data_IF_955140040692
#
_entry.id   IF_955140040692
#
_cell.length_a   1.000
_cell.length_b   1.000
_cell.length_c   1.000
_cell.angle_alpha   90.00
_cell.angle_beta   90.00
_cell.angle_gamma   90.00
#
_symmetry.space_group_name_H-M   'P 1'
#
loop_
_entity.id
_entity.type
_entity.pdbx_description
1 polymer ?
#
# COMPACT_ATOMS: atom_id res chain seq x y z
N UNK A 1 -19.31 68.62 -20.23
CA UNK A 1 -20.64 67.93 -20.96
C UNK A 1 -19.78 67.44 -22.30
N UNK A 2 -19.17 65.84 -21.87
CA UNK A 2 -18.97 65.17 -22.86
C UNK A 2 -19.09 63.76 -22.02
N UNK A 3 -20.31 62.82 -22.35
CA UNK A 3 -20.36 61.80 -23.36
C UNK A 3 -20.09 60.68 -23.37
N UNK A 4 -21.29 60.22 -23.33
CA UNK A 4 -21.12 59.01 -22.72
C UNK A 4 -21.06 58.16 -23.74
N UNK A 5 -19.82 57.08 -24.27
CA UNK A 5 -20.16 55.72 -24.75
C UNK A 5 -20.40 54.44 -24.24
N UNK A 6 -21.55 53.81 -24.55
CA UNK A 6 -21.79 52.47 -24.20
C UNK A 6 -21.13 51.25 -24.65
N UNK A 7 -20.40 50.01 -24.27
CA UNK A 7 -20.26 49.18 -25.57
C UNK A 7 -21.89 48.16 -25.70
N UNK A 8 -22.42 47.98 -26.85
CA UNK A 8 -23.01 46.73 -27.77
C UNK A 8 -22.26 45.83 -27.17
N UNK A 9 -23.94 44.94 -26.57
CA UNK A 9 -23.93 43.29 -26.58
C UNK A 9 -23.29 42.90 -27.80
N UNK A 10 -22.94 41.73 -27.71
CA UNK A 10 -22.43 40.80 -28.92
C UNK A 10 -22.77 39.16 -28.05
N UNK A 11 -24.27 38.82 -28.73
CA UNK A 11 -24.65 37.82 -28.47
C UNK A 11 -24.42 36.59 -29.26
N UNK A 12 -23.44 35.67 -28.72
CA UNK A 12 -23.06 34.58 -29.53
C UNK A 12 -23.32 33.51 -28.52
N UNK A 13 -24.88 32.77 -29.31
CA UNK A 13 -25.01 31.23 -29.02
C UNK A 13 -24.27 30.52 -29.20
N UNK A 14 -23.20 29.67 -28.55
CA UNK A 14 -22.93 28.96 -28.83
C UNK A 14 -23.50 27.60 -28.03
N UNK A 15 -23.91 26.63 -28.84
CA UNK A 15 -24.97 25.46 -28.60
C UNK A 15 -23.93 24.50 -27.93
N UNK A 16 -24.60 24.24 -26.54
CA UNK A 16 -24.49 23.07 -25.27
C UNK A 16 -24.32 21.79 -26.41
N UNK A 17 -24.21 21.27 -26.80
CA UNK A 17 -23.94 19.50 -27.71
C UNK A 17 -24.19 18.98 -26.20
N UNK A 18 -25.32 18.51 -26.22
CA UNK A 18 -25.13 16.98 -25.10
C UNK A 18 -24.10 16.48 -24.85
N UNK A 19 -23.29 16.22 -23.57
CA UNK A 19 -21.72 15.39 -23.58
C UNK A 19 -22.90 14.12 -23.03
N UNK A 20 -23.27 13.15 -23.92
CA UNK A 20 -24.13 11.59 -23.80
C UNK A 20 -23.01 11.28 -22.62
N UNK A 21 -23.91 10.57 -21.60
CA UNK A 21 -23.31 10.32 -20.12
C UNK A 21 -22.32 8.41 -20.82
N UNK A 22 -21.27 8.28 -21.34
CA UNK A 22 -20.88 7.31 -21.48
C UNK A 22 -21.11 6.38 -20.42
N UNK A 23 -22.00 4.87 -21.34
CA UNK A 23 -22.32 3.68 -20.21
C UNK A 23 -21.88 3.12 -19.67
N UNK A 24 -20.74 3.33 -18.32
CA UNK A 24 -20.38 2.61 -18.07
C UNK A 24 -20.55 1.00 -17.89
N UNK A 25 -19.94 0.34 -18.84
CA UNK A 25 -20.36 -1.39 -18.67
C UNK A 25 -20.85 -1.66 -17.46
N UNK A 26 -22.50 -1.81 -17.41
CA UNK A 26 -22.97 -3.04 -16.12
C UNK A 26 -22.33 -4.38 -16.82
N UNK A 27 -21.35 -5.21 -16.31
CA UNK A 27 -21.04 -6.27 -16.09
C UNK A 27 -21.45 -6.85 -15.29
N UNK A 28 -22.45 -7.72 -16.27
CA UNK A 28 -23.27 -8.96 -15.08
C UNK A 28 -22.56 -9.64 -14.38
N UNK A 29 -22.97 -9.57 -12.61
CA UNK A 29 -22.71 -10.24 -11.58
C UNK A 29 -23.13 -12.02 -11.55
N UNK A 30 -22.12 -12.56 -12.49
CA UNK A 30 -21.72 -14.16 -12.45
C UNK A 30 -21.58 -14.23 -10.84
N UNK A 31 -21.93 -15.49 -10.76
CA UNK A 31 -21.17 -15.96 -9.46
C UNK A 31 -19.88 -16.03 -8.90
N UNK A 32 -19.83 -15.19 -8.00
CA UNK A 32 -18.74 -15.08 -7.15
C UNK A 32 -17.78 -16.15 -6.92
N UNK A 33 -16.78 -16.58 -7.22
CA UNK A 33 -15.92 -17.97 -7.56
C UNK A 33 -14.37 -17.97 -7.75
N UNK A 34 -14.15 -16.63 -8.15
CA UNK A 34 -12.85 -16.24 -8.24
C UNK A 34 -11.88 -16.09 -7.08
N UNK A 35 -11.28 -17.70 -7.12
CA UNK A 35 -10.49 -17.63 -6.13
C UNK A 35 -9.15 -16.87 -6.36
N UNK A 36 -8.69 -16.09 -5.51
CA UNK A 36 -7.34 -14.59 -5.49
C UNK A 36 -6.42 -15.75 -6.31
N UNK A 37 -5.44 -15.21 -7.41
CA UNK A 37 -4.24 -16.31 -7.62
C UNK A 37 -3.61 -16.23 -6.39
N UNK A 38 -3.19 -17.64 -5.57
CA UNK A 38 -2.32 -17.18 -4.30
C UNK A 38 -0.72 -16.82 -4.97
N UNK A 39 -0.75 -16.09 -4.54
CA UNK A 39 0.04 -15.51 -4.95
C UNK A 39 1.70 -16.19 -4.46
N UNK A 40 1.55 -17.45 -4.39
CA UNK A 40 3.06 -18.40 -4.15
C UNK A 40 4.06 -17.84 -5.15
N UNK A 41 5.19 -17.56 -4.43
CA UNK A 41 6.28 -17.25 -5.50
C UNK A 41 6.42 -18.47 -5.81
N UNK A 42 6.04 -18.69 -7.58
CA UNK A 42 6.99 -19.81 -8.23
C UNK A 42 8.52 -19.42 -8.13
N UNK A 43 9.19 -19.61 -7.17
CA UNK A 43 10.88 -19.96 -7.23
C UNK A 43 10.89 -21.29 -8.39
N UNK A 44 10.80 -20.87 -9.28
CA UNK A 44 11.70 -22.17 -10.53
C UNK A 44 13.04 -22.16 -10.12
N UNK A 45 13.31 -23.04 -9.06
CA UNK A 45 14.84 -23.43 -9.09
C UNK A 45 14.68 -24.86 -10.70
N UNK A 46 15.46 -24.39 -10.95
CA UNK A 46 16.28 -25.54 -12.17
C UNK A 46 17.00 -25.95 -11.93
N UNK A 47 16.61 -27.46 -11.14
CA UNK A 47 17.64 -28.31 -10.72
C UNK A 47 17.66 -29.49 -12.11
N UNK A 48 19.06 -29.38 -12.68
CA UNK A 48 19.50 -29.98 -13.91
C UNK A 48 19.31 -31.50 -13.03
N UNK A 49 18.39 -32.40 -13.71
CA UNK A 49 18.08 -33.88 -13.29
C UNK A 49 18.65 -34.42 -14.52
N UNK A 50 19.85 -35.53 -13.73
CA UNK A 50 20.50 -36.85 -14.66
C UNK A 50 19.46 -37.82 -14.19
N UNK A 51 19.10 -39.02 -15.35
CA UNK A 51 18.32 -39.82 -15.56
C UNK A 51 18.97 -41.02 -14.73
N UNK A 52 17.57 -41.45 -14.14
CA UNK A 52 18.02 -43.20 -13.48
C UNK A 52 16.62 -43.84 -13.61
N UNK A 53 16.61 -45.19 -14.53
CA UNK A 53 15.65 -45.64 -14.05
C UNK A 53 15.04 -46.64 -12.86
N UNK A 54 14.10 -46.69 -12.48
CA UNK A 54 13.74 -47.97 -11.53
C UNK A 54 12.48 -48.05 -11.06
N UNK A 55 11.01 -48.67 -11.80
CA UNK A 55 10.04 -49.44 -11.90
C UNK A 55 9.60 -49.53 -9.96
N UNK A 56 8.88 -49.41 -8.95
CA UNK A 56 7.99 -50.26 -8.87
C UNK A 56 6.21 -49.73 -8.38
N UNK A 57 5.09 -50.89 -8.83
CA UNK A 57 4.20 -50.91 -7.86
C UNK A 57 4.18 -50.19 -6.62
N UNK A 58 2.42 -50.09 -6.70
CA UNK A 58 1.07 -50.34 -5.42
C UNK A 58 1.04 -49.95 -4.72
N UNK A 59 -0.47 -49.53 -4.52
CA UNK A 59 -1.68 -49.73 -3.39
C UNK A 59 -2.23 -48.75 -2.50
N UNK A 60 -3.11 -48.48 -2.61
CA UNK A 60 -4.34 -47.91 -2.08
C UNK A 60 -4.22 -48.27 -0.40
N UNK A 61 -4.80 -47.03 0.31
CA UNK A 61 -5.73 -47.75 1.37
C UNK A 61 -6.48 -46.64 1.86
N UNK A 62 -7.71 -47.02 2.23
CA UNK A 62 -8.57 -46.69 2.93
C UNK A 62 -8.49 -46.01 4.42
N UNK A 63 -8.88 -45.07 4.81
CA UNK A 63 -8.65 -44.95 6.10
C UNK A 63 -9.45 -43.86 6.75
N UNK A 64 -11.05 -43.69 6.80
CA UNK A 64 -11.76 -43.10 8.29
C UNK A 64 -11.38 -43.31 9.22
N UNK A 65 -11.11 -42.20 10.18
CA UNK A 65 -11.34 -41.23 11.99
C UNK A 65 -11.73 -39.92 11.78
N UNK A 66 -13.11 -40.04 12.37
CA UNK A 66 -14.11 -39.80 13.47
C UNK A 66 -12.67 -39.00 14.39
N UNK A 67 -13.25 -37.46 14.70
CA UNK A 67 -14.28 -37.07 15.34
C UNK A 67 -13.96 -36.93 17.25
N UNK A 68 -13.30 -36.15 17.39
CA UNK A 68 -13.59 -36.03 18.94
C UNK A 68 -13.43 -34.31 18.85
N UNK A 69 -14.96 -34.42 19.18
CA UNK A 69 -15.07 -32.80 20.25
C UNK A 69 -14.91 -33.00 21.78
N UNK A 70 -14.38 -31.61 21.93
CA UNK A 70 -13.60 -31.83 23.47
C UNK A 70 -14.12 -30.42 23.76
N UNK A 71 -15.21 -30.68 24.51
CA UNK A 71 -15.71 -29.41 25.63
C UNK A 71 -14.80 -29.06 26.49
N UNK A 72 -14.13 -27.86 26.07
CA UNK A 72 -13.33 -27.22 27.81
C UNK A 72 -14.25 -25.99 28.31
N UNK A 73 -14.46 -26.37 29.71
CA UNK A 73 -14.94 -25.36 30.54
C UNK A 73 -14.18 -23.52 30.66
N UNK A 74 -14.93 -22.97 30.82
CA UNK A 74 -14.92 -21.29 31.16
C UNK A 74 -14.28 -21.85 32.59
N UNK A 75 -13.42 -21.19 33.05
CA UNK A 75 -12.35 -20.55 34.52
C UNK A 75 -12.70 -19.35 34.49
N UNK A 76 -13.28 -18.48 35.54
CA UNK A 76 -13.59 -17.37 35.69
C UNK A 76 -12.49 -16.96 36.66
N UNK A 77 -11.26 -15.91 36.45
CA UNK A 77 -10.66 -15.90 37.74
C UNK A 77 -10.71 -14.00 38.20
N UNK A 78 -11.53 -14.13 38.80
CA UNK A 78 -11.33 -12.78 39.36
C UNK A 78 -10.00 -12.24 40.38
N UNK A 79 -9.67 -11.33 39.78
CA UNK A 79 -8.72 -10.54 40.00
C UNK A 79 -8.97 -9.34 40.73
N UNK A 80 -8.72 -9.78 42.37
CA UNK A 80 -8.35 -8.73 43.16
C UNK A 80 -7.49 -7.87 42.73
N UNK A 81 -7.64 -6.09 43.41
CA UNK A 81 -6.95 -5.62 43.23
C UNK A 81 -6.26 -4.85 44.53
N UNK A 82 -5.62 -4.93 44.99
CA UNK A 82 -5.17 -4.28 46.45
C UNK A 82 -3.77 -3.84 45.96
N UNK A 83 -3.50 -2.75 47.28
CA UNK A 83 -1.83 -1.98 47.92
C UNK A 83 -0.88 -1.70 47.10
N UNK A 84 -1.24 -0.81 46.93
CA UNK A 84 -0.45 0.80 47.98
C UNK A 84 1.12 0.28 47.84
N UNK A 85 1.60 0.65 47.52
CA UNK A 85 3.38 1.42 48.07
C UNK A 85 3.49 2.54 47.97
N UNK A 86 4.41 3.11 49.32
CA UNK A 86 4.86 4.51 49.69
C UNK A 86 6.22 3.87 49.32
N UNK A 87 7.09 4.27 48.72
CA UNK A 87 8.44 4.08 48.69
C UNK A 87 8.84 5.11 48.24
N UNK A 88 9.72 5.68 49.52
CA UNK A 88 11.06 6.79 49.66
C UNK A 88 11.78 7.18 48.42
N UNK A 89 12.02 8.17 48.53
CA UNK A 89 13.36 9.36 47.68
C UNK A 89 14.68 8.46 47.99
N UNK A 90 15.48 8.19 47.25
CA UNK A 90 17.03 8.11 47.05
C UNK A 90 17.31 9.20 46.21
N UNK A 91 17.96 10.17 46.79
CA UNK A 91 18.55 10.96 45.89
C UNK A 91 20.09 10.15 45.42
N UNK A 92 19.99 9.37 44.28
CA UNK A 92 21.39 8.90 43.81
C UNK A 92 21.77 9.73 42.72
N UNK A 93 22.68 10.60 43.21
CA UNK A 93 23.43 12.20 41.73
C UNK A 93 24.53 10.92 40.88
N UNK A 94 23.82 10.00 40.30
CA UNK A 94 24.13 9.59 39.05
C UNK A 94 24.25 10.70 38.01
N UNK A 95 25.12 11.52 37.14
CA UNK A 95 25.82 12.32 36.42
C UNK A 95 24.95 12.12 35.29
N UNK A 96 23.64 12.77 35.40
CA UNK A 96 22.36 12.80 34.03
C UNK A 96 23.58 12.72 32.73
N UNK A 97 24.25 11.66 32.26
CA UNK A 97 25.20 11.60 30.77
C UNK A 97 23.42 11.54 29.64
N UNK A 98 23.62 13.17 28.99
CA UNK A 98 22.75 14.08 28.64
C UNK A 98 23.25 13.47 26.98
N UNK A 99 23.15 12.20 26.30
CA UNK A 99 23.85 11.78 24.99
C UNK A 99 23.67 12.91 24.32
N UNK A 100 24.90 13.39 23.83
CA UNK A 100 24.46 13.78 22.80
C UNK A 100 23.89 14.49 21.65
N UNK A 101 22.48 14.83 21.41
CA UNK A 101 21.68 14.67 20.34
C UNK A 101 22.45 14.86 19.28
N UNK A 102 22.38 13.76 18.24
CA UNK A 102 23.12 14.41 17.47
C UNK A 102 22.22 15.01 16.66
N UNK A 103 22.47 16.30 15.49
CA UNK A 103 21.26 16.60 15.01
C UNK A 103 20.50 15.91 14.13
N UNK A 104 19.28 16.07 14.30
CA UNK A 104 17.58 15.20 14.13
C UNK A 104 17.89 15.76 12.66
N UNK A 105 18.12 14.39 11.73
CA UNK A 105 17.80 13.96 10.31
C UNK A 105 16.42 14.64 9.89
N UNK A 106 16.45 15.23 9.23
CA UNK A 106 15.11 15.48 8.37
C UNK A 106 14.30 14.54 7.98
N UNK A 107 13.34 14.25 8.65
CA UNK A 107 12.40 12.98 8.12
C UNK A 107 11.68 13.40 7.01
N UNK A 108 11.55 14.44 6.31
CA UNK A 108 10.82 14.57 5.06
C UNK A 108 11.85 14.10 3.87
N UNK A 109 14.08 13.77 3.92
CA UNK A 109 14.53 13.37 3.30
C UNK A 109 14.76 12.04 3.34
N UNK A 110 13.60 11.23 4.11
CA UNK A 110 13.95 9.94 4.21
C UNK A 110 13.23 9.24 2.74
N UNK A 111 13.68 8.01 2.20
CA UNK A 111 13.27 7.49 0.94
C UNK A 111 12.08 6.92 1.52
N UNK A 112 11.82 6.88 2.31
CA UNK A 112 10.14 6.50 2.16
C UNK A 112 9.20 7.71 1.94
N UNK A 113 9.75 8.91 2.04
CA UNK A 113 8.88 9.92 2.14
C UNK A 113 9.40 10.83 0.73
N UNK A 114 10.11 11.54 0.44
CA UNK A 114 11.14 12.09 -0.03
C UNK A 114 10.69 12.61 -1.83
N UNK A 115 10.93 13.36 -2.66
CA UNK A 115 10.44 13.30 -3.88
C UNK A 115 11.25 13.65 -4.78
N UNK A 116 11.41 13.41 -5.91
CA UNK A 116 12.82 13.81 -7.08
C UNK A 116 12.14 15.04 -7.40
N UNK A 117 13.31 15.69 -7.45
CA UNK A 117 13.54 17.11 -8.37
C UNK A 117 13.55 16.69 -9.85
N UNK A 118 12.41 17.31 -10.82
CA UNK A 118 12.57 17.32 -11.82
C UNK A 118 13.57 18.26 -12.91
N UNK A 119 14.40 17.55 -13.84
CA UNK A 119 15.47 18.53 -14.66
C UNK A 119 14.21 19.39 -15.16
N UNK A 120 14.59 21.09 -15.36
CA UNK A 120 14.17 22.26 -16.07
C UNK A 120 13.79 21.63 -17.59
N UNK A 121 12.89 21.61 -18.09
CA UNK A 121 12.54 21.55 -19.40
C UNK A 121 12.28 19.77 -19.66
N UNK A 122 12.10 19.09 -18.71
CA UNK A 122 11.96 17.71 -18.93
C UNK A 122 10.55 17.61 -19.28
N UNK A 123 9.88 17.01 -20.33
CA UNK A 123 9.00 16.61 -20.26
C UNK A 123 8.92 15.18 -20.84
N UNK A 124 7.33 14.89 -20.51
CA UNK A 124 7.07 13.40 -20.29
C UNK A 124 5.56 13.01 -21.30
N UNK A 125 5.27 12.65 -21.58
CA UNK A 125 3.63 12.07 -22.37
C UNK A 125 2.66 12.00 -21.37
N UNK A 126 1.58 12.71 -21.72
CA UNK A 126 -0.19 12.59 -21.14
C UNK A 126 0.05 11.09 -20.32
N UNK A 127 -0.57 11.16 -19.31
CA UNK A 127 -1.66 9.66 -19.16
C UNK A 127 -2.24 8.76 -19.83
N UNK A 128 -1.52 7.81 -20.53
CA UNK A 128 -2.78 6.68 -21.37
C UNK A 128 -3.69 5.48 -20.69
N UNK A 129 -5.06 6.55 -20.48
CA UNK A 129 -5.91 5.11 -19.94
C UNK A 129 -6.30 4.06 -20.48
N UNK A 130 -5.84 4.23 -21.86
CA UNK A 130 -6.10 2.67 -22.70
C UNK A 130 -5.06 1.77 -22.19
N UNK A 131 -3.94 1.86 -21.61
CA UNK A 131 -3.07 1.10 -21.04
C UNK A 131 -3.97 0.30 -19.49
N UNK A 132 -4.77 0.37 -19.01
CA UNK A 132 -5.35 0.28 -18.25
C UNK A 132 -6.64 -1.16 -18.04
N UNK A 133 -7.38 -1.26 -19.59
CA UNK A 133 -7.92 -2.42 -19.85
C UNK A 133 -6.85 -3.33 -20.59
N UNK A 134 -5.73 -3.65 -20.84
CA UNK A 134 -4.93 -4.46 -21.16
C UNK A 134 -4.11 -5.22 -19.24
N UNK A 135 -4.70 -4.45 -18.98
CA UNK A 135 -4.41 -5.05 -17.30
C UNK A 135 -5.05 -6.24 -16.66
N UNK A 136 -6.81 -6.10 -17.29
CA UNK A 136 -7.28 -6.94 -16.56
C UNK A 136 -6.92 -8.43 -17.42
N UNK A 137 -6.29 -8.44 -18.62
CA UNK A 137 -6.16 -9.75 -19.59
C UNK A 137 -4.57 -10.01 -19.04
N UNK A 138 -3.59 -9.66 -18.28
CA UNK A 138 -2.42 -10.23 -18.07
C UNK A 138 -1.90 -10.40 -16.71
N UNK A 139 -1.61 -11.46 -16.52
CA UNK A 139 -0.38 -11.59 -15.37
C UNK A 139 0.24 -10.60 -15.04
N UNK A 140 0.00 -9.27 -14.20
CA UNK A 140 0.59 -8.39 -14.28
C UNK A 140 1.93 -8.13 -12.98
N UNK A 141 2.78 -8.58 -12.90
CA UNK A 141 4.06 -8.47 -11.92
C UNK A 141 4.01 -7.21 -11.34
N UNK A 142 2.76 -6.40 -10.27
CA UNK A 142 2.70 -5.60 -9.91
C UNK A 142 4.06 -5.12 -8.66
N UNK A 143 4.70 -6.15 -8.27
CA UNK A 143 5.79 -6.02 -7.49
C UNK A 143 7.13 -4.78 -8.51
N UNK A 144 7.17 -5.52 -9.37
CA UNK A 144 8.44 -5.19 -10.21
C UNK A 144 8.30 -3.75 -10.75
N UNK A 145 7.09 -3.12 -10.94
CA UNK A 145 6.68 -1.99 -11.29
C UNK A 145 6.60 -1.38 -9.79
N UNK A 146 5.98 -1.50 -8.59
CA UNK A 146 6.36 -0.63 -7.27
C UNK A 146 7.87 -0.53 -7.31
N UNK A 147 8.72 -1.55 -7.64
CA UNK A 147 10.40 -1.58 -7.85
C UNK A 147 10.43 -0.34 -8.52
N UNK A 148 10.65 0.02 -9.59
CA UNK A 148 10.98 0.24 -10.70
C UNK A 148 10.09 2.09 -9.95
N UNK A 149 9.19 2.50 -9.68
CA UNK A 149 8.65 3.52 -9.11
C UNK A 149 9.61 4.35 -7.96
N UNK A 150 9.66 2.93 -7.27
CA UNK A 150 10.53 3.25 -5.92
C UNK A 150 11.77 3.62 -6.38
N UNK A 151 12.69 3.10 -7.37
CA UNK A 151 14.24 3.65 -8.03
C UNK A 151 13.88 4.78 -7.98
N UNK A 152 13.04 4.86 -9.35
CA UNK A 152 12.75 6.46 -9.78
C UNK A 152 12.51 7.50 -8.73
N UNK A 153 11.45 7.64 -7.56
CA UNK A 153 11.07 8.36 -6.78
C UNK A 153 12.39 8.56 -5.58
N UNK A 154 13.04 7.34 -5.36
CA UNK A 154 14.58 7.45 -4.86
C UNK A 154 15.74 8.59 -5.26
N UNK A 155 15.53 8.80 -6.37
CA UNK A 155 17.04 9.25 -7.16
C UNK A 155 16.87 11.14 -6.52
N UNK A 156 18.09 11.67 -6.89
CA UNK A 156 17.70 13.03 -6.20
C UNK A 156 17.27 13.76 -7.65
N UNK A 157 16.98 14.08 -8.48
CA UNK A 157 16.74 14.47 -9.78
C UNK A 157 16.78 13.48 -10.25
N UNK A 158 15.53 13.84 -11.57
CA UNK A 158 14.66 12.97 -12.52
C UNK A 158 15.05 13.39 -13.72
N UNK A 159 15.22 12.69 -14.73
CA UNK A 159 15.52 13.32 -16.01
C UNK A 159 13.76 12.25 -16.88
N UNK A 160 13.90 13.23 -18.40
CA UNK A 160 13.02 12.48 -19.36
C UNK A 160 12.84 11.13 -19.14
N UNK A 161 14.45 10.44 -19.28
CA UNK A 161 14.00 8.87 -19.75
C UNK A 161 13.10 7.88 -18.33
N UNK A 162 13.96 8.82 -17.52
CA UNK A 162 13.37 8.08 -15.98
C UNK A 162 11.97 8.74 -15.60
N UNK A 163 11.68 9.95 -15.94
CA UNK A 163 9.61 10.09 -16.32
C UNK A 163 9.24 9.59 -17.14
N UNK A 164 9.19 8.86 -18.53
CA UNK A 164 8.81 8.26 -19.15
C UNK A 164 8.69 6.31 -18.80
N UNK A 165 9.76 6.30 -18.17
CA UNK A 165 9.20 5.16 -16.99
C UNK A 165 8.54 5.32 -15.94
N UNK A 166 8.77 6.51 -15.35
CA UNK A 166 8.06 6.56 -14.23
C UNK A 166 6.13 6.23 -14.88
N UNK A 167 6.01 7.26 -15.95
CA UNK A 167 4.78 7.00 -16.28
C UNK A 167 4.09 5.83 -16.90
N UNK A 168 4.79 5.24 -18.00
CA UNK A 168 4.59 3.68 -18.05
C UNK A 168 4.47 3.04 -16.82
N UNK A 169 4.95 3.16 -15.45
CA UNK A 169 4.38 1.66 -14.25
C UNK A 169 3.78 2.15 -13.54
N UNK A 170 3.19 3.52 -13.63
CA UNK A 170 2.20 4.71 -12.92
C UNK A 170 0.89 3.87 -13.74
N UNK A 171 0.68 3.86 -14.91
CA UNK A 171 -0.42 3.59 -16.12
C UNK A 171 -0.78 2.18 -15.43
N UNK A 172 0.39 1.29 -15.23
CA UNK A 172 0.45 -0.42 -14.95
C UNK A 172 -0.17 -0.50 -13.64
N UNK A 173 0.13 0.10 -12.51
CA UNK A 173 -0.10 0.20 -11.15
C UNK A 173 -1.58 0.68 -10.80
N UNK A 174 -2.08 1.55 -11.66
CA UNK A 174 -3.25 2.34 -11.57
C UNK A 174 -4.48 1.15 -12.09
N UNK A 175 -3.91 0.80 -13.21
CA UNK A 175 -4.50 -0.60 -13.73
C UNK A 175 -4.96 -1.64 -12.75
N UNK A 176 -3.54 -1.87 -12.25
CA UNK A 176 -3.61 -2.80 -11.14
C UNK A 176 -4.53 -2.44 -9.61
N UNK A 177 -4.25 -1.50 -9.23
CA UNK A 177 -5.40 -1.22 -8.72
C UNK A 177 -6.62 -1.14 -8.91
N UNK A 178 -7.40 -0.77 -9.54
CA UNK A 178 -8.67 -0.13 -9.96
C UNK A 178 -9.14 -1.69 -9.97
N UNK A 179 -8.28 -2.63 -10.73
CA UNK A 179 -9.08 -3.92 -11.11
C UNK A 179 -8.67 -4.84 -9.86
N UNK A 180 -7.57 -5.39 -9.29
CA UNK A 180 -7.31 -6.09 -7.98
C UNK A 180 -7.35 -5.62 -6.87
N UNK A 181 -7.60 -4.58 -6.46
CA UNK A 181 -7.02 -4.07 -4.98
C UNK A 181 -8.93 -3.79 -4.90
N UNK A 182 -10.04 -3.81 -5.68
CA UNK A 182 -11.37 -4.15 -5.23
C UNK A 182 -11.46 -5.64 -4.60
N UNK A 183 -11.30 -5.40 -3.51
CA UNK A 183 -11.38 -7.10 -2.32
C UNK A 183 -12.12 -6.67 -1.38
N UNK A 184 -13.04 -7.25 -0.58
CA UNK A 184 -13.90 -7.05 0.54
C UNK A 184 -12.70 -8.15 1.12
N UNK A 185 -12.24 -6.77 2.59
CA UNK A 185 -11.73 -7.21 3.95
C UNK A 185 -12.40 -7.45 5.26
N UNK A 186 -14.05 -7.42 5.40
CA UNK A 186 -14.46 -7.06 6.33
C UNK A 186 -14.56 -8.67 7.16
N UNK A 187 -14.32 -9.66 6.39
CA UNK A 187 -14.42 -11.22 6.97
C UNK A 187 -13.11 -11.58 7.30
N UNK A 188 -11.90 -10.94 6.78
CA UNK A 188 -10.55 -11.39 7.02
C UNK A 188 -9.89 -11.03 8.56
N UNK A 189 -9.31 -12.67 8.51
CA UNK A 189 -8.37 -12.35 9.55
C UNK A 189 -7.52 -11.43 10.37
N UNK A 190 -7.37 -10.41 11.20
CA UNK A 190 -6.47 -9.35 10.94
C UNK A 190 -5.14 -9.39 10.59
N UNK A 191 -5.23 -10.33 10.61
CA UNK A 191 -3.02 -10.58 9.53
C UNK A 191 -3.30 -10.39 8.36
N UNK A 192 -4.13 -10.62 7.78
CA UNK A 192 -4.57 -10.68 6.16
C UNK A 192 -5.30 -9.63 5.97
N UNK A 193 -6.04 -8.78 6.64
CA UNK A 193 -6.47 -7.72 6.25
C UNK A 193 -5.39 -6.21 6.39
N UNK A 194 -4.09 -6.47 7.59
CA UNK A 194 -3.19 -5.90 7.75
C UNK A 194 -2.21 -6.14 6.79
N UNK A 195 -2.08 -7.25 5.77
CA UNK A 195 -1.31 -7.79 4.70
C UNK A 195 -1.79 -6.54 3.40
N UNK A 196 -3.33 -7.15 3.16
CA UNK A 196 -3.97 -5.79 2.52
C UNK A 196 -3.73 -4.32 2.36
N UNK A 197 -4.26 -3.95 3.61
CA UNK A 197 -3.76 -2.64 3.66
C UNK A 197 -2.62 -2.20 3.49
N UNK A 198 -1.38 -2.71 4.19
CA UNK A 198 -0.27 -2.87 4.09
C UNK A 198 -0.15 -2.51 2.36
N UNK A 199 0.22 -3.37 1.71
CA UNK A 199 0.16 -3.15 -0.06
C UNK A 199 -0.51 -2.08 -0.61
N UNK A 200 -1.59 -1.85 -0.31
CA UNK A 200 -2.62 -0.80 -0.55
C UNK A 200 -1.83 0.34 -0.21
N UNK A 201 -1.24 0.76 1.00
CA UNK A 201 -0.96 1.98 1.17
C UNK A 201 0.52 2.23 0.44
N UNK A 202 1.42 1.38 -0.20
CA UNK A 202 2.29 1.52 -0.61
C UNK A 202 2.10 1.77 -1.94
N UNK A 203 1.53 0.98 -2.57
CA UNK A 203 0.65 1.17 -3.71
C UNK A 203 0.33 2.39 -3.73
N UNK A 204 -1.18 3.28 -3.38
CA UNK A 204 -1.42 4.57 -3.59
C UNK A 204 -0.41 5.36 -2.83
N UNK A 205 0.48 5.45 -2.25
CA UNK A 205 1.63 6.40 -2.14
C UNK A 205 2.57 6.69 -3.26
N UNK A 206 2.52 5.47 -3.70
CA UNK A 206 3.43 5.31 -4.54
C UNK A 206 2.91 6.09 -5.95
N UNK A 207 1.75 5.83 -6.58
CA UNK A 207 1.03 6.65 -7.60
C UNK A 207 0.72 8.06 -7.23
N UNK A 208 0.46 8.21 -6.13
CA UNK A 208 0.47 9.94 -5.54
C UNK A 208 1.79 10.34 -5.55
N UNK A 209 2.92 9.81 -4.96
CA UNK A 209 3.81 10.57 -4.99
C UNK A 209 4.60 10.76 -6.56
N UNK A 210 4.64 9.75 -7.50
CA UNK A 210 5.03 9.98 -8.70
C UNK A 210 3.86 11.13 -9.42
N UNK A 211 2.56 11.46 -8.89
CA UNK A 211 1.91 12.19 -9.38
C UNK A 211 2.64 13.82 -9.04
N UNK A 212 2.98 14.16 -7.71
CA UNK A 212 3.42 14.90 -7.57
C UNK A 212 4.60 15.54 -8.45
N UNK A 213 5.06 14.25 -9.04
CA UNK A 213 6.93 14.61 -9.67
C UNK A 213 5.83 15.35 -10.87
N UNK A 214 5.46 14.81 -11.49
CA UNK A 214 4.64 15.31 -12.94
C UNK A 214 3.90 16.68 -12.60
N UNK A 215 3.48 16.78 -11.30
CA UNK A 215 2.73 18.07 -11.29
C UNK A 215 1.36 18.02 -11.76
N UNK A 216 0.77 18.95 -12.91
CA UNK A 216 -0.63 18.96 -14.00
C UNK A 216 -0.35 18.04 -14.97
N UNK A 217 0.46 17.74 -15.21
CA UNK A 217 0.94 16.89 -16.40
C UNK A 217 0.54 15.03 -16.41
N UNK A 218 0.19 14.67 -14.63
CA UNK A 218 -0.05 13.65 -14.50
C UNK A 218 -1.46 13.46 -14.35
N UNK A 219 -2.42 14.50 -15.14
CA UNK A 219 -3.49 14.42 -15.33
C UNK A 219 -4.35 13.46 -13.76
N UNK A 220 -3.80 13.86 -12.64
CA UNK A 220 -4.54 13.16 -10.98
C UNK A 220 -6.21 12.72 -11.54
N UNK A 221 -6.59 14.25 -11.68
CA UNK A 221 -8.30 14.34 -11.93
C UNK A 221 -8.67 12.97 -12.46
N UNK A 222 -8.29 13.08 -13.68
CA UNK A 222 -9.17 12.31 -14.78
C UNK A 222 -9.15 10.59 -14.43
N UNK A 223 -8.09 9.75 -13.66
CA UNK A 223 -8.11 8.61 -12.76
C UNK A 223 -8.17 8.38 -11.25
N UNK A 224 -7.77 9.83 -10.47
CA UNK A 224 -7.55 9.18 -8.97
C UNK A 224 -8.91 8.79 -8.32
N UNK A 225 -9.86 9.16 -8.77
CA UNK A 225 -10.90 8.94 -8.31
C UNK A 225 -11.47 7.22 -8.20
N UNK A 226 -10.93 6.42 -9.41
CA UNK A 226 -11.24 5.23 -9.80
C UNK A 226 -10.28 4.16 -9.02
N UNK A 227 -8.68 4.65 -8.74
CA UNK A 227 -8.02 4.26 -7.88
C UNK A 227 -8.53 4.07 -6.60
N UNK A 228 -8.84 5.56 -5.80
CA UNK A 228 -8.95 5.28 -4.47
C UNK A 228 -10.37 4.83 -4.14
N UNK A 229 -11.28 4.62 -5.14
CA UNK A 229 -12.87 3.88 -5.12
C UNK A 229 -11.81 2.48 -4.88
N UNK A 230 -11.51 1.37 -5.12
CA UNK A 230 -11.11 0.80 -5.18
C UNK A 230 -10.07 0.49 -4.08
N UNK A 231 -9.48 1.10 -2.99
CA UNK A 231 -8.91 0.91 -2.11
C UNK A 231 -9.76 0.70 -0.93
N UNK A 232 -9.20 -0.80 -0.28
CA UNK A 232 -9.94 -1.80 0.73
C UNK A 232 -10.26 -0.72 2.25
N UNK A 233 -11.71 -0.64 2.54
CA UNK A 233 -11.92 -0.77 3.45
C UNK A 233 -11.93 -1.29 4.74
N UNK A 234 -11.32 -0.78 5.79
CA UNK A 234 -11.23 -2.14 7.33
C UNK A 234 -12.09 -1.41 7.77
N UNK A 235 -13.67 -2.62 7.99
CA UNK A 235 -14.94 -1.99 9.01
C UNK A 235 -14.44 -2.49 10.40
N UNK A 236 -13.42 -2.53 11.09
CA UNK A 236 -12.59 -3.41 11.76
C UNK A 236 -12.91 -4.73 12.48
N UNK A 237 -12.27 -5.15 13.71
CA UNK A 237 -12.41 -6.26 13.86
C UNK A 237 -13.84 -7.24 13.90
N UNK A 238 -13.97 -8.40 13.60
CA UNK A 238 -15.39 -9.35 13.96
C UNK A 238 -15.11 -9.58 15.53
N UNK A 239 -16.17 -9.23 16.59
CA UNK A 239 -16.32 -9.35 18.10
C UNK A 239 -15.07 -10.83 18.32
N UNK A 240 -15.18 -11.70 17.57
CA UNK A 240 -14.87 -13.11 17.56
C UNK A 240 -12.82 -13.09 17.61
N UNK A 241 -12.52 -12.06 16.79
CA UNK A 241 -11.19 -12.56 16.65
C UNK A 241 -10.16 -11.31 17.71
N UNK A 242 -10.80 -10.56 18.37
CA UNK A 242 -9.94 -9.76 19.26
C UNK A 242 -9.06 -10.35 20.46
N UNK A 243 -9.30 -11.26 20.59
CA UNK A 243 -8.98 -12.27 21.76
C UNK A 243 -7.02 -12.84 22.15
N UNK A 244 -6.69 -12.43 20.94
CA UNK A 244 -5.06 -12.61 21.07
C UNK A 244 -4.53 -11.47 21.14
N UNK A 245 -2.87 -11.42 21.78
CA UNK A 245 -2.50 -10.33 22.01
C UNK A 245 -1.93 -10.00 20.87
N UNK A 246 -1.39 -10.74 19.59
CA UNK A 246 -1.27 -10.80 18.14
C UNK A 246 -2.06 -10.50 17.58
N UNK A 247 -3.21 -10.77 17.39
CA UNK A 247 -4.69 -10.21 16.96
C UNK A 247 -4.86 -8.76 17.21
N UNK A 248 -4.46 -8.01 18.62
CA UNK A 248 -4.92 -7.07 18.79
C UNK A 248 -3.63 -6.31 18.01
N UNK A 249 -2.35 -6.47 18.13
CA UNK A 249 -1.52 -5.29 17.39
C UNK A 249 -1.47 -5.60 15.87
N UNK A 250 -2.11 -6.16 15.31
CA UNK A 250 -2.82 -6.51 13.97
C UNK A 250 -3.64 -5.20 13.71
N UNK A 251 -5.16 -5.16 14.62
CA UNK A 251 -6.05 -4.27 14.20
C UNK A 251 -5.73 -2.91 14.43
N UNK A 252 -4.91 -2.93 15.65
CA UNK A 252 -3.79 -1.52 15.61
C UNK A 252 -3.48 -0.64 14.53
N UNK A 253 -2.44 -1.72 13.98
CA UNK A 253 -2.20 -1.59 12.69
C UNK A 253 -2.96 -1.21 11.44
N UNK A 254 -3.97 -2.40 11.43
CA UNK A 254 -4.80 -2.12 10.33
C UNK A 254 -5.55 -0.41 10.69
N UNK A 255 -5.87 -0.62 11.50
CA UNK A 255 -6.35 0.98 12.00
C UNK A 255 -5.40 2.01 11.60
N UNK A 256 -4.50 2.09 11.84
CA UNK A 256 -3.70 2.97 11.48
C UNK A 256 -3.08 3.24 10.12
N UNK A 257 -3.36 1.99 9.43
CA UNK A 257 -3.22 1.86 7.96
C UNK A 257 -4.02 2.54 7.36
N UNK A 258 -5.62 2.10 7.43
CA UNK A 258 -6.57 2.59 7.43
C UNK A 258 -6.76 4.62 7.15
N UNK A 259 -6.52 4.62 8.61
CA UNK A 259 -6.06 6.19 8.42
C UNK A 259 -5.30 6.98 7.75
N UNK A 260 -4.25 6.14 7.11
CA UNK A 260 -3.33 6.57 6.21
C UNK A 260 -4.09 6.34 4.91
N UNK A 261 -4.65 5.39 4.63
CA UNK A 261 -5.62 5.66 3.13
C UNK A 261 -6.35 6.39 3.26
N UNK A 262 -7.33 6.68 4.33
CA UNK A 262 -8.45 7.58 4.25
C UNK A 262 -7.94 9.01 3.85
N UNK A 263 -6.78 9.31 4.52
CA UNK A 263 -5.88 10.61 3.72
C UNK A 263 -5.98 10.79 2.26
N UNK A 264 -5.17 9.63 1.65
CA UNK A 264 -5.58 9.39 0.26
C UNK A 264 -7.01 9.64 -0.54
N UNK A 265 -7.81 8.97 -0.11
CA UNK A 265 -9.21 9.22 -0.08
C UNK A 265 -9.47 10.78 -0.38
N UNK A 266 -9.16 11.10 0.62
CA UNK A 266 -9.13 12.89 0.80
C UNK A 266 -8.48 13.53 -0.17
N UNK A 267 -7.68 13.20 -1.33
CA UNK A 267 -6.62 14.28 -2.11
C UNK A 267 -5.06 14.30 -1.42
N UNK A 268 -5.55 13.97 0.23
CA UNK A 268 -3.94 14.05 0.52
C UNK A 268 -3.09 12.83 0.65
N UNK A 269 -1.83 13.72 0.83
CA UNK A 269 -1.21 12.72 1.69
C UNK A 269 -0.72 12.56 2.78
N UNK A 270 -0.58 11.68 3.53
CA UNK A 270 -0.27 11.60 4.85
C UNK A 270 1.03 12.60 5.51
N UNK A 271 1.34 13.34 6.56
CA UNK A 271 2.86 13.43 6.88
C UNK A 271 3.65 12.80 7.16
N UNK A 272 5.09 12.91 6.88
CA UNK A 272 5.97 12.59 6.73
C UNK A 272 6.38 11.41 7.98
N UNK A 273 6.54 11.86 8.99
CA UNK A 273 6.27 11.20 10.21
C UNK A 273 5.38 9.96 10.56
N UNK A 274 3.67 10.34 10.44
CA UNK A 274 3.30 8.99 9.72
C UNK A 274 3.52 8.08 8.85
N UNK A 275 3.74 8.44 7.58
CA UNK A 275 3.70 7.82 6.53
C UNK A 275 5.50 6.90 6.52
N UNK A 276 6.20 7.38 7.02
CA UNK A 276 7.76 6.56 7.32
C UNK A 276 7.70 5.59 8.50
N UNK A 277 7.07 6.29 9.60
CA UNK A 277 6.58 4.98 10.38
C UNK A 277 5.97 3.68 10.52
N UNK A 278 4.71 4.43 9.84
CA UNK A 278 4.38 3.42 9.15
C UNK A 278 4.65 1.89 8.27
N UNK A 279 5.76 2.69 7.02
CA UNK A 279 6.44 2.18 6.20
C UNK A 279 7.57 1.21 6.85
N UNK A 280 8.25 1.81 7.71
CA UNK A 280 9.09 1.28 8.83
C UNK A 280 8.23 -0.07 9.44
N UNK A 281 7.31 0.07 9.90
CA UNK A 281 6.12 -0.57 10.51
C UNK A 281 5.91 -2.03 9.61
N UNK A 282 5.93 -1.47 8.14
CA UNK A 282 5.79 -2.54 7.11
C UNK A 282 7.02 -3.43 6.76
N UNK A 283 7.93 -2.73 6.41
CA UNK A 283 9.42 -3.45 6.10
C UNK A 283 10.26 -3.50 6.90
N UNK A 284 10.14 -2.88 8.03
CA UNK A 284 11.10 -3.12 8.86
C UNK A 284 11.41 -3.79 10.54
N UNK A 285 9.86 -3.97 10.43
CA UNK A 285 9.50 -5.12 11.24
C UNK A 285 8.96 -6.50 10.99
N UNK A 286 8.73 -7.60 12.03
CA UNK A 286 8.44 -9.21 12.19
C UNK A 286 7.28 -8.61 11.89
N UNK A 287 6.09 -7.47 11.80
CA UNK A 287 5.01 -7.74 12.01
C UNK A 287 4.39 -8.28 11.04
N UNK A 288 4.82 -7.92 9.43
CA UNK A 288 3.97 -9.01 8.46
C UNK A 288 5.20 -9.06 7.61
N UNK A 289 5.04 -10.51 7.97
CA UNK A 289 6.03 -11.54 7.42
C UNK A 289 6.59 -11.25 5.86
N UNK A 290 5.32 -11.24 4.75
CA UNK A 290 5.33 -11.13 3.95
C UNK A 290 6.32 -9.96 2.97
N UNK A 291 6.33 -8.91 3.83
CA UNK A 291 7.07 -7.78 3.28
C UNK A 291 9.03 -8.04 3.91
N UNK A 292 8.89 -9.25 4.31
CA UNK A 292 10.04 -9.95 4.74
C UNK A 292 11.38 -10.29 3.78
N UNK A 293 10.75 -10.69 2.59
CA UNK A 293 11.16 -11.23 1.50
C UNK A 293 11.53 -10.80 0.27
N UNK A 294 11.90 -11.47 -0.53
CA UNK A 294 12.36 -11.12 -2.39
C UNK A 294 12.55 -9.75 -2.10
N UNK A 295 12.07 -9.04 -3.68
CA UNK A 295 12.38 -7.79 -3.73
C UNK A 295 11.81 -6.67 -2.71
N UNK A 296 10.71 -6.87 -1.35
CA UNK A 296 10.62 -6.11 -0.42
C UNK A 296 11.89 -6.25 0.77
N UNK A 297 12.87 -6.56 0.28
CA UNK A 297 14.26 -6.23 1.04
C UNK A 297 14.60 -5.12 0.26
N UNK A 298 14.99 -4.32 -0.32
CA UNK A 298 14.99 -3.38 -0.82
C UNK A 298 14.49 -2.17 -0.40
N UNK A 299 13.07 -2.09 0.04
CA UNK A 299 13.25 -1.05 0.97
C UNK A 299 13.48 -1.10 2.74
N UNK A 300 13.96 -2.15 2.61
CA UNK A 300 14.83 -1.96 4.49
C UNK A 300 15.95 -1.40 3.94
N UNK A 301 16.93 -1.84 2.90
CA UNK A 301 18.13 -1.62 2.12
C UNK A 301 18.09 0.15 2.45
N UNK A 302 16.77 0.83 1.97
CA UNK A 302 16.94 2.10 1.75
C UNK A 302 16.74 2.88 3.22
N UNK A 303 16.13 1.88 3.65
CA UNK A 303 16.00 2.73 5.40
C UNK A 303 17.11 2.79 6.77
N UNK A 304 17.89 1.51 6.26
CA UNK A 304 19.30 1.32 6.76
C UNK A 304 19.85 2.55 6.09
N UNK A 305 20.10 2.36 4.70
CA UNK A 305 20.82 3.62 4.49
C UNK A 305 21.11 5.00 4.89
N UNK A 306 19.39 5.34 4.69
CA UNK A 306 19.36 6.09 5.45
C UNK A 306 19.52 6.84 6.88
N UNK A 307 19.41 6.12 7.72
CA UNK A 307 19.90 5.58 8.83
C UNK A 307 21.29 6.03 9.45
N UNK A 308 22.64 4.96 8.16
CA UNK A 308 23.57 4.49 8.56
C UNK A 308 24.43 6.45 8.03
N UNK A 309 23.76 6.95 7.36
CA UNK A 309 24.33 8.27 6.67
C UNK A 309 24.71 9.39 7.60
N UNK A 310 24.50 8.80 8.94
CA UNK A 310 25.70 9.73 9.77
C UNK A 310 26.69 9.96 9.66
#
# INVERSE_FOLDING_TARGET
MLSAVAPSMLEDGTSLSALEPKTFLRMDEGPSGLSFPSLEPNLSSETFSVPQPGTFASQANNGQQQSHRVENQQQLVQFHSDEQMKGQGGNSGYPIYIPKMTPEKDITTHPFYRLPRVVPGAFVRGFREARLDRMAARRFNSLNSMVLVKECLKMPVIDWQHLDILMTQVEFLAGFAIVQMRGDIDKKKPKVAVERLAFALILVDSLYAATEVWGPQSKRDEWWGSVVSAIPVYPGPTKVAASRPTAEQNILLAQSLQSALDTYRSGKRPTAEVLVSLKQKIFCTRQIPRFQRGQWLKWRTDDLEWRGSL
#
